data_IF_554297520498
#
_entry.id   IF_554297520498
#
_cell.length_a   1.000
_cell.length_b   1.000
_cell.length_c   1.000
_cell.angle_alpha   90.00
_cell.angle_beta   90.00
_cell.angle_gamma   90.00
#
_symmetry.space_group_name_H-M   'P 1'
#
loop_
_entity.id
_entity.type
_entity.pdbx_description
1 polymer ?
#
# COMPACT_ATOMS: atom_id res chain seq x y z
N UNK A 1 7.71 4.91 -11.76
CA UNK A 1 6.79 6.11 -10.60
C UNK A 1 5.52 5.27 -10.78
N UNK A 2 4.95 5.55 -9.66
CA UNK A 2 3.22 5.21 -9.96
C UNK A 2 2.76 5.99 -9.99
N UNK A 3 1.57 6.62 -10.25
CA UNK A 3 0.91 7.97 -10.21
C UNK A 3 -0.76 7.58 -10.13
N UNK A 4 -1.47 7.83 -8.55
CA UNK A 4 -2.09 7.42 -8.44
C UNK A 4 -3.18 9.17 -8.25
N UNK A 5 -4.63 8.63 -7.73
CA UNK A 5 -5.44 10.06 -7.37
C UNK A 5 -4.60 10.45 -5.69
N UNK A 6 -3.73 10.74 -5.62
CA UNK A 6 -2.89 11.09 -4.57
C UNK A 6 -2.59 12.73 -4.30
N UNK A 7 -2.42 13.36 -3.34
CA UNK A 7 -1.99 14.33 -2.93
C UNK A 7 -2.68 15.88 -4.04
N UNK A 8 -4.36 15.68 -4.59
CA UNK A 8 -4.71 16.79 -4.88
C UNK A 8 -4.80 17.99 -3.57
N UNK A 9 -5.11 17.85 -2.49
CA UNK A 9 -4.96 19.12 -2.04
C UNK A 9 -3.58 19.58 -1.69
N UNK A 10 -2.59 19.58 -2.25
CA UNK A 10 -1.32 20.34 -2.51
C UNK A 10 -1.55 20.36 -4.14
N UNK A 11 -1.59 19.92 -5.12
CA UNK A 11 -1.67 19.82 -6.18
C UNK A 11 -2.40 20.21 -7.15
N UNK A 12 -4.12 20.55 -6.42
CA UNK A 12 -5.04 21.00 -7.12
C UNK A 12 -6.10 19.98 -7.99
N UNK A 13 -4.91 20.10 -9.21
CA UNK A 13 -5.59 19.20 -10.36
C UNK A 13 -4.92 17.92 -10.32
N UNK A 14 -4.86 16.48 -10.54
CA UNK A 14 -4.40 15.47 -11.28
C UNK A 14 -3.33 15.67 -12.18
N UNK A 15 -3.65 16.68 -13.18
CA UNK A 15 -2.74 16.81 -14.71
C UNK A 15 -1.76 17.46 -13.50
N UNK A 16 -1.28 18.35 -13.01
CA UNK A 16 -0.77 19.25 -12.30
C UNK A 16 0.59 17.85 -11.31
N UNK A 17 -0.73 17.43 -10.54
CA UNK A 17 0.45 16.13 -9.77
C UNK A 17 1.20 15.87 -11.25
N UNK A 18 0.61 14.91 -11.81
CA UNK A 18 1.38 14.30 -12.89
C UNK A 18 2.98 14.92 -13.65
N UNK A 19 2.42 16.13 -13.94
CA UNK A 19 3.30 17.34 -14.60
C UNK A 19 4.25 17.35 -13.62
N UNK A 20 4.28 17.42 -12.39
CA UNK A 20 5.28 17.23 -10.86
C UNK A 20 5.98 15.96 -10.61
N UNK A 21 5.59 15.14 -11.00
CA UNK A 21 5.94 13.70 -11.00
C UNK A 21 6.79 13.32 -12.32
N UNK A 22 6.42 14.11 -13.45
CA UNK A 22 7.17 14.24 -14.50
C UNK A 22 8.50 14.67 -15.02
N UNK A 23 8.52 15.55 -13.79
CA UNK A 23 9.93 16.85 -13.75
C UNK A 23 10.94 16.17 -14.10
N UNK A 24 11.23 15.10 -12.85
CA UNK A 24 12.12 14.01 -12.52
C UNK A 24 13.11 13.98 -13.82
N UNK A 25 11.94 13.86 -15.10
CA UNK A 25 12.52 13.32 -16.44
C UNK A 25 13.44 14.13 -16.90
N UNK A 26 13.32 15.72 -16.86
CA UNK A 26 13.54 16.85 -17.24
C UNK A 26 14.91 16.91 -16.91
N UNK A 27 15.25 16.61 -15.93
CA UNK A 27 16.89 16.34 -15.70
C UNK A 27 18.00 15.22 -16.09
N UNK A 28 17.02 14.43 -16.35
CA UNK A 28 17.46 13.76 -17.38
C UNK A 28 18.06 13.67 -18.71
N UNK A 29 19.60 13.18 -19.11
CA UNK A 29 20.16 13.15 -20.21
C UNK A 29 20.14 12.08 -20.81
N UNK A 30 20.77 12.05 -22.38
CA UNK A 30 20.57 10.53 -23.69
C UNK A 30 21.27 9.79 -22.77
N UNK A 31 21.79 9.32 -21.54
CA UNK A 31 22.15 8.53 -21.08
C UNK A 31 21.49 8.17 -19.60
N UNK A 32 20.63 8.33 -19.18
CA UNK A 32 20.26 8.07 -18.68
C UNK A 32 18.32 7.01 -19.12
N UNK A 33 18.28 6.48 -17.74
CA UNK A 33 16.51 5.41 -18.26
C UNK A 33 15.81 6.00 -17.52
N UNK A 34 14.78 6.02 -18.28
CA UNK A 34 13.52 6.48 -17.75
C UNK A 34 12.79 4.86 -17.83
N UNK A 35 12.51 4.83 -16.36
CA UNK A 35 11.54 3.68 -16.33
C UNK A 35 10.51 4.28 -15.83
N UNK A 36 9.50 3.55 -16.54
CA UNK A 36 7.80 3.84 -16.19
C UNK A 36 6.90 2.35 -16.44
N UNK A 37 5.81 2.71 -15.74
CA UNK A 37 4.50 1.65 -16.17
C UNK A 37 4.29 1.93 -17.47
N UNK A 38 3.85 1.09 -18.09
CA UNK A 38 3.36 1.21 -19.50
C UNK A 38 2.43 1.56 -19.96
N UNK A 39 1.66 1.97 -18.72
CA UNK A 39 0.08 2.72 -18.94
C UNK A 39 0.60 4.66 -18.97
N UNK A 40 1.36 4.84 -18.86
CA UNK A 40 2.23 6.36 -19.06
C UNK A 40 2.93 6.73 -20.09
N UNK A 41 3.18 5.33 -20.78
CA UNK A 41 3.82 5.68 -22.10
C UNK A 41 3.65 6.64 -22.66
N UNK A 42 2.19 7.07 -23.15
CA UNK A 42 1.74 8.30 -24.14
C UNK A 42 2.14 9.68 -23.60
N UNK A 43 1.82 9.58 -22.26
CA UNK A 43 2.10 10.85 -21.45
C UNK A 43 3.72 11.16 -21.36
N UNK A 44 4.40 9.65 -21.49
CA UNK A 44 6.06 10.36 -21.37
C UNK A 44 6.04 10.69 -23.01
N UNK A 45 5.91 10.26 -23.98
CA UNK A 45 6.14 10.51 -25.19
C UNK A 45 5.72 11.78 -25.75
N UNK A 46 4.66 12.13 -25.51
CA UNK A 46 4.08 13.31 -25.67
C UNK A 46 5.27 14.84 -25.26
N UNK A 47 5.88 14.30 -23.88
CA UNK A 47 6.72 15.62 -23.54
C UNK A 47 8.03 15.42 -24.08
N UNK A 48 8.74 14.53 -24.68
CA UNK A 48 10.01 14.36 -25.72
C UNK A 48 11.11 14.35 -24.78
N UNK A 49 11.60 13.82 -23.91
CA UNK A 49 12.53 13.44 -22.57
C UNK A 49 13.66 12.92 -23.40
N UNK A 50 14.47 13.66 -23.01
CA UNK A 50 16.18 12.82 -23.80
C UNK A 50 16.23 11.46 -23.26
N UNK A 51 16.29 11.34 -21.97
CA UNK A 51 16.24 9.81 -21.33
C UNK A 51 15.80 8.64 -22.12
N UNK A 52 16.32 7.41 -22.32
CA UNK A 52 16.19 6.28 -22.88
C UNK A 52 14.71 5.70 -22.09
N UNK A 53 13.55 5.24 -22.68
CA UNK A 53 12.51 5.07 -22.00
C UNK A 53 12.44 3.50 -22.04
N UNK A 54 12.42 3.10 -20.49
CA UNK A 54 11.94 1.38 -20.47
C UNK A 54 10.34 1.46 -19.94
N UNK A 55 9.93 0.94 -20.41
CA UNK A 55 8.61 0.07 -19.88
C UNK A 55 8.58 -0.94 -19.53
N UNK A 56 7.88 -0.82 -17.80
CA UNK A 56 7.90 -1.82 -16.81
C UNK A 56 7.50 -3.00 -17.55
N UNK A 57 7.81 -4.24 -17.58
CA UNK A 57 7.23 -5.27 -17.71
C UNK A 57 6.28 -5.87 -16.65
N UNK A 58 5.13 -6.37 -16.25
CA UNK A 58 4.47 -6.66 -15.95
C UNK A 58 4.99 -8.22 -14.78
N UNK A 59 5.83 -9.21 -15.56
CA UNK A 59 6.19 -9.98 -15.47
C UNK A 59 8.01 -10.25 -15.41
N UNK A 60 8.99 -9.26 -15.27
CA UNK A 60 9.55 -9.49 -15.36
C UNK A 60 10.72 -10.29 -14.40
N UNK A 61 9.92 -10.14 -13.13
CA UNK A 61 10.41 -10.38 -11.62
C UNK A 61 9.88 -12.00 -11.43
N UNK A 62 8.62 -12.28 -12.27
CA UNK A 62 8.38 -13.48 -12.03
C UNK A 62 9.12 -14.81 -11.67
N UNK A 63 9.90 -14.85 -12.65
CA UNK A 63 11.21 -15.72 -12.66
C UNK A 63 11.69 -16.12 -11.26
N UNK A 64 12.21 -14.67 -10.78
CA UNK A 64 12.84 -14.75 -9.62
C UNK A 64 11.95 -14.73 -8.17
N UNK A 65 10.70 -14.55 -8.28
CA UNK A 65 9.91 -14.51 -7.27
C UNK A 65 9.66 -15.75 -6.02
N UNK A 66 9.72 -16.95 -6.84
CA UNK A 66 9.50 -17.73 -6.08
C UNK A 66 10.59 -18.30 -5.11
N UNK A 67 11.60 -17.56 -5.12
CA UNK A 67 12.82 -17.92 -4.43
C UNK A 67 13.02 -16.44 -3.51
N UNK A 68 11.66 -15.38 -3.47
CA UNK A 68 11.95 -14.85 -2.48
C UNK A 68 11.26 -15.25 -1.62
N UNK A 69 12.09 -15.08 -0.19
CA UNK A 69 11.53 -16.16 1.07
C UNK A 69 10.97 -14.99 1.68
N UNK A 70 10.64 -13.37 1.28
CA UNK A 70 10.23 -12.44 2.31
C UNK A 70 8.54 -12.20 1.88
N UNK A 71 7.48 -12.21 2.80
CA UNK A 71 6.18 -12.50 2.30
C UNK A 71 5.49 -11.06 2.08
N UNK A 72 5.59 -10.16 2.66
CA UNK A 72 5.70 -8.80 2.35
C UNK A 72 6.14 -8.11 0.69
N UNK A 73 7.47 -8.75 0.37
CA UNK A 73 7.81 -8.50 -0.53
C UNK A 73 7.19 -9.19 -1.87
N UNK A 74 6.69 -10.56 -1.64
CA UNK A 74 6.31 -11.83 -2.70
C UNK A 74 4.78 -11.05 -2.93
N UNK A 75 4.10 -10.46 -1.63
CA UNK A 75 3.21 -10.09 -1.72
C UNK A 75 2.25 -9.58 -2.94
N UNK A 76 1.18 -9.40 -3.12
CA UNK A 76 0.56 -8.88 -4.82
C UNK A 76 0.64 -7.09 -4.22
N UNK A 77 0.64 -6.47 -3.04
CA UNK A 77 0.87 -5.34 -2.80
C UNK A 77 2.35 -4.82 -3.58
N UNK A 78 3.37 -5.68 -3.10
CA UNK A 78 4.49 -5.05 -3.81
C UNK A 78 4.44 -5.41 -5.27
N UNK A 79 3.81 -6.33 -5.71
CA UNK A 79 4.49 -6.53 -7.24
C UNK A 79 4.98 -5.89 -8.17
N UNK A 80 3.79 -4.53 -8.77
CA UNK A 80 4.57 -3.43 -8.99
C UNK A 80 6.14 -2.59 -8.79
N UNK A 81 5.88 -2.56 -7.24
CA UNK A 81 7.32 -1.99 -6.65
C UNK A 81 8.28 -3.27 -6.97
N UNK A 82 8.03 -4.67 -6.63
CA UNK A 82 9.52 -5.34 -7.37
C UNK A 82 9.63 -5.76 -8.66
N UNK A 83 8.00 -5.03 -9.46
CA UNK A 83 9.02 -5.33 -10.74
C UNK A 83 9.84 -4.01 -11.28
N UNK A 84 10.08 -2.93 -10.75
CA UNK A 84 10.78 -1.60 -10.59
C UNK A 84 11.64 -1.88 -10.20
N UNK A 85 12.06 -2.62 -9.11
CA UNK A 85 13.48 -2.69 -8.43
C UNK A 85 14.17 -3.92 -9.06
N UNK A 86 13.31 -4.79 -9.66
CA UNK A 86 14.63 -6.27 -10.38
C UNK A 86 14.54 -5.30 -11.75
N UNK A 87 13.52 -4.72 -12.13
CA UNK A 87 13.84 -4.20 -13.45
C UNK A 87 15.22 -3.04 -13.65
N UNK A 88 15.44 -2.42 -12.24
CA UNK A 88 16.23 -1.27 -12.04
C UNK A 88 17.35 -2.50 -12.06
N UNK A 89 17.60 -3.45 -10.97
CA UNK A 89 18.46 -4.08 -10.82
C UNK A 89 19.62 -4.97 -12.50
N UNK A 90 18.41 -4.93 -13.58
CA UNK A 90 19.06 -6.00 -15.04
C UNK A 90 20.15 -4.38 -15.60
N UNK A 91 19.21 -3.59 -15.20
CA UNK A 91 19.71 -2.28 -15.58
C UNK A 91 21.02 -1.62 -15.07
N UNK A 92 21.29 -2.46 -13.60
CA UNK A 92 22.64 -1.84 -13.06
C UNK A 92 23.64 -3.30 -13.08
N UNK A 93 23.03 -4.12 -14.04
CA UNK A 93 23.83 -5.45 -14.28
C UNK A 93 23.62 -6.25 -12.81
N UNK A 94 23.16 -6.30 -11.93
CA UNK A 94 22.70 -7.18 -10.62
C UNK A 94 22.35 -8.17 -10.88
N UNK A 95 23.14 -9.12 -10.84
CA UNK A 95 22.94 -10.64 -10.78
C UNK A 95 21.82 -10.81 -10.04
N UNK A 96 20.83 -11.94 -10.13
CA UNK A 96 19.75 -12.61 -9.78
C UNK A 96 19.92 -13.62 -8.31
N UNK A 97 21.16 -13.84 -8.20
CA UNK A 97 21.78 -14.46 -7.00
C UNK A 97 21.98 -13.11 -5.82
N UNK A 98 22.28 -11.97 -6.12
CA UNK A 98 22.76 -11.07 -5.29
C UNK A 98 20.89 -10.09 -5.10
N UNK A 99 20.39 -9.99 -6.43
CA UNK A 99 19.32 -9.69 -5.75
C UNK A 99 17.95 -10.18 -4.87
N UNK A 100 17.94 -11.42 -5.19
CA UNK A 100 17.71 -12.74 -4.10
C UNK A 100 18.33 -12.31 -3.05
N UNK A 101 19.25 -12.18 -2.69
CA UNK A 101 19.69 -12.23 -1.32
C UNK A 101 19.16 -10.88 -0.72
N UNK A 102 19.72 -9.77 -1.27
CA UNK A 102 19.24 -8.68 -0.81
C UNK A 102 17.64 -8.76 -0.27
N UNK A 103 16.59 -9.27 -1.40
CA UNK A 103 15.45 -8.87 -0.88
C UNK A 103 14.85 -10.21 0.11
N UNK A 104 15.93 -11.05 0.31
CA UNK A 104 15.21 -12.22 1.34
C UNK A 104 16.19 -11.36 2.75
N UNK A 105 17.24 -10.47 2.65
CA UNK A 105 17.10 -9.58 4.02
C UNK A 105 16.14 -8.33 4.36
N UNK A 106 15.78 -7.82 3.06
CA UNK A 106 15.04 -6.41 3.64
C UNK A 106 13.82 -6.85 4.50
N UNK A 107 13.74 -6.51 5.88
CA UNK A 107 13.36 -6.28 6.77
C UNK A 107 11.47 -5.61 6.92
N UNK A 108 11.73 -4.75 5.48
CA UNK A 108 10.39 -3.85 5.50
C UNK A 108 10.43 -2.08 5.79
N UNK A 109 9.82 -1.32 5.41
CA UNK A 109 9.89 -0.14 6.64
C UNK A 109 8.89 -0.34 6.92
N UNK A 110 9.34 0.56 8.30
CA UNK A 110 8.62 1.00 9.98
C UNK A 110 6.91 1.53 9.17
N UNK A 111 6.20 1.09 9.80
CA UNK A 111 4.75 1.78 9.79
C UNK A 111 4.30 1.24 8.09
N UNK A 112 4.75 0.58 7.72
CA UNK A 112 4.32 0.40 6.42
C UNK A 112 3.96 -1.08 5.77
N UNK A 113 2.52 -1.43 6.43
CA UNK A 113 2.62 -2.51 6.55
C UNK A 113 3.00 -3.60 7.53
N UNK A 114 3.67 -3.30 8.81
CA UNK A 114 4.71 -3.84 9.22
C UNK A 114 4.07 -4.57 10.55
N UNK A 115 4.46 -6.21 10.12
CA UNK A 115 4.14 -7.17 10.82
C UNK A 115 4.99 -6.91 11.83
N UNK A 116 4.59 -6.54 13.29
CA UNK A 116 5.76 -6.10 14.51
C UNK A 116 5.29 -7.35 15.62
N UNK A 117 4.21 -7.94 15.66
CA UNK A 117 4.00 -8.37 16.73
C UNK A 117 2.94 -9.61 16.07
N UNK A 118 3.37 -11.20 16.17
CA UNK A 118 3.04 -12.34 16.17
C UNK A 118 2.78 -12.92 17.17
N UNK A 119 1.39 -13.39 17.86
CA UNK A 119 1.06 -13.88 19.24
C UNK A 119 -0.41 -14.77 19.26
N UNK A 120 -0.06 -16.08 18.78
CA UNK A 120 -1.07 -17.05 18.80
C UNK A 120 -1.35 -17.24 17.20
N UNK A 121 -2.48 -17.46 17.05
CA UNK A 121 -3.05 -16.87 15.88
C UNK A 121 -3.66 -15.42 15.74
N UNK A 122 -3.26 -14.72 16.59
CA UNK A 122 -3.10 -12.82 15.79
C UNK A 122 -2.01 -12.64 15.46
N UNK A 123 -2.00 -12.01 14.23
CA UNK A 123 -0.91 -11.35 13.71
C UNK A 123 -1.11 -9.55 14.07
N UNK A 124 -0.46 -8.71 14.28
CA UNK A 124 -0.33 -7.25 14.71
C UNK A 124 0.57 -6.28 13.52
N UNK A 125 -0.15 -5.61 12.79
CA UNK A 125 0.19 -5.38 11.51
C UNK A 125 0.19 -3.19 11.81
N UNK A 126 1.05 -2.95 11.76
CA UNK A 126 0.77 -1.18 11.44
C UNK A 126 1.16 -1.06 9.93
N UNK A 127 0.02 -0.50 9.78
CA UNK A 127 -0.17 0.46 8.39
C UNK A 127 0.06 1.86 8.40
N UNK A 128 0.03 2.65 9.60
CA UNK A 128 0.08 3.94 9.55
C UNK A 128 0.64 5.24 8.55
N UNK A 129 1.30 4.27 7.69
CA UNK A 129 1.85 5.20 6.51
C UNK A 129 0.76 5.39 5.61
N UNK A 130 -0.23 4.43 5.70
CA UNK A 130 -1.48 4.34 4.63
C UNK A 130 -2.14 5.63 5.06
N UNK A 131 -2.12 6.79 4.66
CA UNK A 131 -2.58 7.79 5.07
C UNK A 131 -3.98 8.42 4.01
N UNK A 132 -4.36 7.57 3.60
CA UNK A 132 -5.43 7.67 3.09
C UNK A 132 -6.20 6.54 2.92
N UNK A 133 -7.54 6.47 2.97
CA UNK A 133 -8.46 5.18 2.96
C UNK A 133 -8.46 4.36 1.46
N UNK A 134 -7.86 5.23 0.94
CA UNK A 134 -7.42 4.35 -0.63
C UNK A 134 -6.24 3.61 -0.32
N UNK A 135 -5.05 3.95 -0.13
CA UNK A 135 -4.16 3.63 0.41
C UNK A 135 -3.99 2.09 1.44
N UNK A 136 -4.86 2.46 2.75
CA UNK A 136 -5.40 1.22 3.31
C UNK A 136 -6.32 -0.02 2.85
N UNK A 137 -6.68 0.13 1.84
CA UNK A 137 -7.45 -0.85 0.86
C UNK A 137 -7.04 -2.03 0.17
N UNK A 138 -5.88 -1.83 0.05
CA UNK A 138 -4.78 -2.93 -0.32
C UNK A 138 -4.36 -3.84 1.33
N UNK A 139 -3.99 -3.34 1.85
CA UNK A 139 -3.89 -4.10 3.36
C UNK A 139 -5.19 -4.83 4.00
N UNK A 140 -6.43 -4.25 3.75
CA UNK A 140 -7.81 -4.80 3.71
C UNK A 140 -8.02 -6.10 2.68
N UNK A 141 -7.84 -5.60 1.30
CA UNK A 141 -7.57 -6.92 0.30
C UNK A 141 -7.06 -8.05 0.33
N UNK A 142 -6.04 -8.08 1.13
CA UNK A 142 -4.79 -8.58 1.35
C UNK A 142 -5.12 -9.58 3.02
N UNK A 143 -5.66 -9.74 3.44
CA UNK A 143 -5.98 -10.44 4.91
C UNK A 143 -7.06 -10.46 5.16
N UNK A 144 -7.48 -11.51 5.87
CA UNK A 144 -8.93 -12.41 6.39
C UNK A 144 -8.91 -11.73 7.91
N UNK A 145 -10.26 -12.14 8.20
CA UNK A 145 -10.65 -11.84 9.88
C UNK A 145 -10.23 -10.33 10.69
N UNK A 146 -10.46 -9.29 9.54
CA UNK A 146 -9.55 -7.43 10.03
C UNK A 146 -10.23 -7.69 11.19
N UNK A 147 -9.47 -7.08 11.96
CA UNK A 147 -9.83 -6.16 13.27
C UNK A 147 -9.18 -4.78 13.06
N UNK A 148 -9.95 -3.68 12.46
CA UNK A 148 -9.14 -3.05 11.90
C UNK A 148 -9.22 -1.40 12.95
N UNK A 149 -8.46 -0.63 13.35
CA UNK A 149 -8.28 0.43 13.96
C UNK A 149 -8.08 1.68 12.75
N UNK A 150 -8.78 2.56 12.45
CA UNK A 150 -8.83 3.77 11.86
C UNK A 150 -9.10 4.83 12.65
N UNK A 151 -8.33 6.17 12.07
CA UNK A 151 -8.50 7.19 12.29
C UNK A 151 -7.47 8.68 12.02
N UNK A 152 -7.79 9.33 12.16
CA UNK A 152 -6.98 10.39 12.28
C UNK A 152 -7.46 11.57 11.29
N UNK A 153 -6.59 12.15 10.42
CA UNK A 153 -7.02 13.73 9.41
C UNK A 153 -7.36 13.11 8.08
N UNK A 154 -8.96 13.14 7.74
CA UNK A 154 -9.28 12.41 5.94
C UNK A 154 -8.66 13.76 6.01
N UNK A 155 -8.52 13.08 4.62
CA UNK A 155 -8.28 13.85 3.14
C UNK A 155 -9.09 13.93 2.43
N UNK A 156 -9.58 15.51 1.58
CA UNK A 156 -11.03 15.72 1.11
C UNK A 156 -11.21 14.62 -0.21
N UNK A 157 -12.28 14.56 -0.45
CA UNK A 157 -12.33 13.42 -1.24
C UNK A 157 -12.00 11.98 -0.95
N UNK A 158 -11.63 11.80 0.26
CA UNK A 158 -10.93 10.29 0.57
C UNK A 158 -12.10 9.36 0.73
N UNK A 159 -12.18 8.30 0.14
CA UNK A 159 -13.26 7.48 0.09
C UNK A 159 -12.87 6.23 -0.35
N UNK A 160 -13.59 5.25 0.04
CA UNK A 160 -12.93 3.73 0.10
C UNK A 160 -14.42 2.80 -0.55
N UNK A 161 -13.97 2.39 -1.46
CA UNK A 161 -14.71 1.58 -1.72
C UNK A 161 -14.55 0.01 -1.34
N UNK A 162 -15.35 -0.26 -0.32
CA UNK A 162 -15.77 -1.17 0.43
C UNK A 162 -15.94 -3.00 -0.37
N UNK A 163 -16.87 -2.52 -1.16
CA UNK A 163 -18.01 -3.43 -2.14
C UNK A 163 -16.94 -5.36 -1.98
N UNK A 164 -15.38 -4.95 -2.17
CA UNK A 164 -14.76 -6.24 -2.65
C UNK A 164 -14.06 -6.79 -1.30
N UNK A 165 -14.00 -5.68 -0.31
CA UNK A 165 -13.37 -5.99 1.11
C UNK A 165 -13.79 -5.91 2.39
N UNK A 166 -15.24 -5.16 2.38
CA UNK A 166 -16.00 -5.73 3.61
C UNK A 166 -16.03 -6.91 4.38
N UNK A 167 -16.24 -8.16 3.40
CA UNK A 167 -16.16 -9.61 3.82
C UNK A 167 -15.05 -9.95 4.27
N UNK A 168 -13.67 -9.28 4.62
CA UNK A 168 -12.32 -9.42 5.19
C UNK A 168 -12.54 -8.84 6.61
N UNK A 169 -13.44 -7.57 6.76
CA UNK A 169 -13.40 -6.49 8.05
C UNK A 169 -14.56 -7.42 9.01
N UNK A 170 -13.71 -8.07 9.97
CA UNK A 170 -15.17 -8.41 11.15
C UNK A 170 -15.64 -7.13 11.85
N UNK A 171 -14.57 -6.16 11.90
CA UNK A 171 -15.19 -4.90 12.99
C UNK A 171 -14.13 -4.22 12.80
N UNK A 172 -14.60 -2.79 12.39
CA UNK A 172 -13.63 -1.44 12.84
C UNK A 172 -13.57 -0.48 13.69
N UNK A 173 -12.38 -0.26 14.51
CA UNK A 173 -12.63 0.20 15.49
C UNK A 173 -11.92 1.79 15.43
N UNK A 174 -13.04 3.08 15.34
CA UNK A 174 -12.37 4.29 15.17
C UNK A 174 -11.98 5.03 16.42
N UNK A 175 -11.10 5.96 15.91
CA UNK A 175 -10.22 6.51 16.83
C UNK A 175 -10.28 8.08 16.26
N UNK A 176 -9.86 9.00 17.69
CA UNK A 176 -9.75 10.74 17.40
C UNK A 176 -11.22 11.31 17.02
N UNK A 177 -10.85 12.81 16.37
CA UNK A 177 -11.97 13.71 16.58
C UNK A 177 -12.98 13.73 15.39
N UNK A 178 -12.15 13.01 14.04
CA UNK A 178 -12.71 12.74 12.62
C UNK A 178 -13.57 11.46 13.02
N UNK A 179 -14.27 10.94 14.32
CA UNK A 179 -14.71 9.86 14.01
C UNK A 179 -16.20 9.57 12.96
N UNK A 180 -16.96 10.94 13.33
CA UNK A 180 -18.30 11.36 12.32
C UNK A 180 -17.86 11.13 10.45
N UNK A 181 -16.54 11.02 10.41
CA UNK A 181 -15.90 11.02 8.68
C UNK A 181 -15.86 9.67 8.48
N UNK A 182 -15.42 8.79 9.19
CA UNK A 182 -14.93 7.74 9.34
C UNK A 182 -16.10 6.45 9.16
N UNK A 183 -16.92 6.86 10.60
CA UNK A 183 -18.45 6.48 10.82
C UNK A 183 -19.03 6.28 9.09
N UNK A 184 -19.32 7.73 8.31
CA UNK A 184 -20.04 7.73 7.48
C UNK A 184 -19.68 6.60 6.44
N UNK A 185 -18.52 6.77 5.77
CA UNK A 185 -16.98 5.45 5.00
C UNK A 185 -17.56 4.04 5.72
N UNK A 186 -18.19 3.72 6.64
CA UNK A 186 -18.32 2.75 7.12
C UNK A 186 -19.64 2.15 7.07
N UNK A 187 -20.75 2.89 7.16
CA UNK A 187 -21.67 2.73 7.55
C UNK A 187 -22.68 1.89 6.96
N UNK A 188 -23.20 0.89 7.08
CA UNK A 188 -24.00 -0.29 5.99
C UNK A 188 -22.70 -0.70 5.55
N UNK A 189 -21.73 -0.72 5.37
CA UNK A 189 -21.15 -2.05 4.96
C UNK A 189 -19.76 -2.71 6.03
N UNK A 190 -19.37 -2.32 7.13
CA UNK A 190 -18.77 -3.38 8.27
C UNK A 190 -19.33 -2.82 9.34
N UNK A 191 -19.26 -3.31 10.35
CA UNK A 191 -19.86 -2.91 12.11
C UNK A 191 -18.38 -2.71 12.31
N UNK A 192 -18.72 -1.44 13.14
CA UNK A 192 -18.09 -0.71 13.53
C UNK A 192 -18.01 -0.30 15.51
N UNK A 193 -16.86 0.49 16.13
CA UNK A 193 -17.42 0.99 17.61
C UNK A 193 -16.47 1.80 17.13
N UNK A 194 -16.56 3.64 18.09
CA UNK A 194 -16.07 4.67 17.69
C UNK A 194 -15.29 4.42 19.90
N UNK A 195 -13.84 4.39 19.75
CA UNK A 195 -13.49 4.47 20.95
C UNK A 195 -12.42 6.12 21.20
N UNK A 196 -11.75 6.22 22.12
CA UNK A 196 -11.51 7.27 22.54
C UNK A 196 -10.37 7.49 22.10
N UNK A 197 -9.11 6.50 21.88
CA UNK A 197 -7.55 6.68 21.82
C UNK A 197 -7.34 4.97 20.91
N UNK A 198 -6.15 4.68 20.85
CA UNK A 198 -5.23 3.47 20.50
C UNK A 198 -5.21 2.46 21.28
N UNK A 199 -5.05 3.10 22.70
CA UNK A 199 -5.03 1.91 23.50
C UNK A 199 -6.77 1.53 23.98
N UNK A 200 -7.72 2.31 24.36
CA UNK A 200 -9.22 1.94 24.28
C UNK A 200 -9.44 0.49 22.85
N UNK A 201 -8.99 0.89 21.94
CA UNK A 201 -8.99 0.07 20.65
C UNK A 201 -8.63 -1.32 21.22
N UNK A 202 -7.43 -1.03 20.74
CA UNK A 202 -6.85 -2.38 21.35
C UNK A 202 -7.16 -3.28 22.47
N UNK A 203 -7.56 -2.66 23.65
CA UNK A 203 -8.05 -3.82 24.72
C UNK A 203 -9.57 -4.13 24.31
N UNK A 204 -10.44 -2.81 23.54
CA UNK A 204 -11.89 -3.59 23.16
C UNK A 204 -11.47 -4.58 21.71
N UNK A 205 -10.56 -4.67 21.04
CA UNK A 205 -10.00 -5.63 19.95
C UNK A 205 -9.92 -6.87 20.85
N UNK A 206 -8.69 -6.67 21.45
CA UNK A 206 -8.81 -8.22 22.16
C UNK A 206 -10.09 -8.57 23.45
N UNK A 207 -11.22 -8.18 23.62
CA UNK A 207 -12.29 -8.12 24.21
C UNK A 207 -12.61 -9.01 23.22
N UNK A 208 -13.34 -8.19 22.35
CA UNK A 208 -14.11 -8.75 20.84
C UNK A 208 -13.47 -10.22 20.36
N UNK A 209 -12.27 -10.33 20.08
CA UNK A 209 -11.35 -11.66 19.87
C UNK A 209 -11.30 -12.93 21.14
N UNK A 210 -11.44 -12.74 22.19
CA UNK A 210 -11.85 -13.39 23.30
C UNK A 210 -13.33 -13.44 22.75
N UNK A 211 -14.17 -13.11 23.00
CA UNK A 211 -15.56 -13.30 22.78
C UNK A 211 -16.11 -14.11 21.49
N UNK A 212 -15.73 -13.86 20.14
CA UNK A 212 -15.84 -14.95 19.05
C UNK A 212 -15.42 -15.87 19.62
N UNK A 213 -13.86 -16.29 20.03
CA UNK A 213 -13.36 -17.28 20.46
C UNK A 213 -14.13 -18.28 20.75
N UNK A 214 -14.65 -17.74 22.05
CA UNK A 214 -15.40 -18.77 23.13
C UNK A 214 -17.34 -18.96 22.10
N UNK A 215 -17.33 -19.07 21.14
CA UNK A 215 -18.80 -18.68 20.63
C UNK A 215 -18.53 -19.67 19.41
N UNK A 216 -17.36 -19.85 19.31
CA UNK A 216 -16.95 -21.63 18.05
C UNK A 216 -16.51 -22.91 19.17
N UNK A 217 -16.90 -23.00 20.14
CA UNK A 217 -16.82 -24.03 20.87
C UNK A 217 -18.27 -24.33 21.54
#
# INVERSE_FOLDING_TARGET
LNITNDHLDWHGTLKDYVNSKLKIFTLQGKNDFALINSKFKNIFKRKKYLSKLILLRFNAYKRVKAFIKNDYLRSNINNENMNFAFTLSKLLKISNKAFIKSMNKFVGLKHRHEVFLKKKNITFINDSKATSLEASKFALANSKNIFWILGGLPKDKDKIDLKYIKGNIVKAYIIGKNSNYFKNQLKNNVNYSITKNLKNSIIKVLTDIKFLQKKKI
#
